data_IF_030506358328
#
_entry.id   IF_030506358328
#
_cell.length_a   1.000
_cell.length_b   1.000
_cell.length_c   1.000
_cell.angle_alpha   90.00
_cell.angle_beta   90.00
_cell.angle_gamma   90.00
#
_symmetry.space_group_name_H-M   'P 1'
#
loop_
_entity.id
_entity.type
_entity.pdbx_description
1 polymer ?
#
# COMPACT_ATOMS: atom_id res chain seq x y z
N UNK A 1 35.14 24.49 -16.32
CA UNK A 1 35.36 23.52 -15.53
C UNK A 1 34.17 23.67 -13.98
N UNK A 2 34.19 24.86 -13.27
CA UNK A 2 33.44 24.78 -11.95
C UNK A 2 31.79 24.44 -12.75
N UNK A 3 31.64 25.29 -13.85
CA UNK A 3 29.98 24.94 -14.31
C UNK A 3 29.44 23.08 -14.77
N UNK A 4 30.23 23.07 -15.34
CA UNK A 4 30.49 21.36 -15.62
C UNK A 4 30.02 20.55 -14.09
N UNK A 5 31.08 20.86 -12.74
CA UNK A 5 31.11 20.35 -12.17
C UNK A 5 29.29 20.67 -10.89
N UNK A 6 28.73 21.45 -11.07
CA UNK A 6 27.58 22.10 -10.86
C UNK A 6 26.41 20.91 -11.37
N UNK A 7 26.36 21.19 -12.45
CA UNK A 7 25.51 19.91 -13.38
C UNK A 7 25.69 18.54 -12.77
N UNK A 8 26.97 18.41 -12.94
CA UNK A 8 26.86 16.73 -12.36
C UNK A 8 26.28 16.77 -10.98
N UNK A 9 26.51 17.63 -10.22
CA UNK A 9 26.02 17.62 -8.86
C UNK A 9 24.58 17.80 -8.40
N UNK A 10 23.76 18.48 -9.52
CA UNK A 10 22.54 18.99 -9.52
C UNK A 10 21.57 17.09 -10.14
N UNK A 11 22.28 16.51 -10.88
CA UNK A 11 22.20 15.54 -11.34
C UNK A 11 22.32 14.22 -10.93
N UNK A 12 23.11 14.40 -9.62
CA UNK A 12 22.71 13.25 -8.51
C UNK A 12 22.06 13.09 -7.70
N UNK A 13 21.76 14.59 -7.22
CA UNK A 13 20.44 14.92 -5.98
C UNK A 13 19.21 14.52 -6.59
N UNK A 14 19.16 14.07 -7.86
CA UNK A 14 17.73 14.37 -8.70
C UNK A 14 17.55 12.89 -8.43
N UNK A 15 18.99 11.93 -9.10
CA UNK A 15 18.69 10.33 -8.93
C UNK A 15 18.40 9.53 -7.42
N UNK A 16 18.99 10.68 -6.22
CA UNK A 16 18.63 10.02 -5.52
C UNK A 16 17.12 10.31 -4.54
N UNK A 17 16.78 11.10 -5.18
CA UNK A 17 14.95 11.24 -4.69
C UNK A 17 13.87 10.67 -4.62
N UNK A 18 14.32 9.23 -5.85
CA UNK A 18 13.58 8.23 -6.66
C UNK A 18 13.53 6.74 -5.82
N UNK A 19 13.86 6.99 -4.55
CA UNK A 19 13.98 5.64 -3.75
C UNK A 19 12.40 5.68 -2.81
N UNK A 20 11.33 5.27 -3.90
CA UNK A 20 10.02 4.92 -3.55
C UNK A 20 10.10 3.13 -2.80
N UNK A 21 9.37 3.34 -1.89
CA UNK A 21 9.68 2.09 -0.90
C UNK A 21 8.73 1.18 -1.85
N UNK A 22 9.66 0.29 -1.88
CA UNK A 22 9.13 -0.82 -2.82
C UNK A 22 8.28 -1.87 -2.16
N UNK A 23 7.38 -2.30 -2.14
CA UNK A 23 6.30 -3.09 -1.54
C UNK A 23 7.04 -4.62 -2.21
N UNK A 24 7.40 -5.57 -1.05
CA UNK A 24 8.20 -7.06 -1.22
C UNK A 24 6.86 -8.08 -1.34
N UNK A 25 6.43 -8.79 -2.08
CA UNK A 25 5.84 -10.15 -2.33
C UNK A 25 6.48 -11.22 -1.68
N UNK A 26 5.98 -11.60 -1.02
CA UNK A 26 6.34 -12.69 -0.12
C UNK A 26 5.85 -14.13 -0.47
N UNK A 27 4.47 -13.91 -1.05
CA UNK A 27 3.98 -15.09 -1.38
C UNK A 27 2.80 -14.37 -1.72
N UNK A 28 2.53 -14.80 -3.35
CA UNK A 28 1.20 -14.68 -3.88
C UNK A 28 0.05 -13.68 -3.57
N UNK A 29 -0.29 -13.34 -2.42
CA UNK A 29 -1.33 -12.27 -1.92
C UNK A 29 -0.83 -11.71 -0.55
N UNK A 30 0.65 -11.65 0.00
CA UNK A 30 1.06 -10.79 0.89
C UNK A 30 2.21 -10.16 0.47
N UNK A 31 2.41 -9.05 1.15
CA UNK A 31 3.33 -8.19 0.91
C UNK A 31 3.67 -6.90 2.07
N UNK A 32 5.43 -6.93 1.96
CA UNK A 32 5.70 -6.19 3.06
C UNK A 32 6.50 -5.06 2.59
N UNK A 33 5.74 -4.11 3.83
CA UNK A 33 6.16 -2.81 3.43
C UNK A 33 6.54 -1.94 4.95
N UNK A 34 7.84 -1.75 4.89
CA UNK A 34 8.47 -1.34 6.00
C UNK A 34 8.44 -2.89 7.36
N UNK A 35 7.40 -2.22 8.34
CA UNK A 35 7.20 -3.28 9.24
C UNK A 35 5.85 -4.05 9.30
N UNK A 36 4.71 -3.22 8.48
CA UNK A 36 3.27 -3.74 8.07
C UNK A 36 3.43 -5.12 6.97
N UNK A 37 3.13 -5.81 7.30
CA UNK A 37 1.84 -7.19 6.33
C UNK A 37 1.25 -6.88 6.06
N UNK A 38 0.68 -6.35 5.03
CA UNK A 38 -0.64 -6.46 4.00
C UNK A 38 -1.11 -7.98 3.45
N UNK A 39 -2.02 -7.96 4.15
CA UNK A 39 -2.84 -9.35 3.49
C UNK A 39 -4.25 -9.66 3.00
N UNK A 40 -4.03 -10.13 1.15
CA UNK A 40 -5.46 -9.93 0.71
C UNK A 40 -5.84 -11.41 0.95
N UNK A 41 -7.48 -11.51 0.73
CA UNK A 41 -7.76 -12.68 0.71
C UNK A 41 -7.04 -13.63 -0.59
N UNK A 42 -7.10 -15.17 -0.96
CA UNK A 42 -6.91 -15.49 -1.42
C UNK A 42 -7.24 -16.26 -2.42
N UNK A 43 -8.61 -15.61 -2.75
CA UNK A 43 -9.55 -15.94 -4.10
C UNK A 43 -9.66 -14.39 -4.20
N UNK A 44 -8.92 -13.09 -3.90
CA UNK A 44 -8.62 -11.69 -4.27
C UNK A 44 -8.87 -12.03 -5.86
N UNK A 45 -9.41 -11.17 -6.38
CA UNK A 45 -9.75 -11.65 -7.96
C UNK A 45 -9.32 -9.95 -8.42
N UNK A 46 -8.06 -8.95 -7.41
CA UNK A 46 -7.41 -8.20 -8.05
C UNK A 46 -6.07 -8.50 -8.80
N UNK A 47 -5.44 -7.90 -9.75
CA UNK A 47 -4.03 -8.07 -10.54
C UNK A 47 -3.20 -7.73 -9.11
N UNK A 48 -1.91 -8.32 -9.58
CA UNK A 48 -1.17 -7.97 -8.65
C UNK A 48 -0.71 -6.67 -8.37
N UNK A 49 -0.48 -5.86 -9.53
CA UNK A 49 -0.52 -4.83 -9.70
C UNK A 49 -1.20 -3.69 -8.73
N UNK A 50 -2.66 -4.04 -8.79
CA UNK A 50 -3.70 -3.88 -8.31
C UNK A 50 -3.26 -3.84 -6.53
N UNK A 51 -3.49 -5.25 -6.21
CA UNK A 51 -2.71 -5.63 -4.91
C UNK A 51 -1.71 -4.61 -4.28
N UNK A 52 -0.31 -4.68 -5.05
CA UNK A 52 0.88 -3.46 -4.42
C UNK A 52 -0.02 -2.10 -4.39
N UNK A 53 -0.12 -1.57 -5.39
CA UNK A 53 -0.71 -0.14 -5.15
C UNK A 53 -1.68 -0.22 -4.17
N UNK A 54 -2.45 -1.13 -2.98
CA UNK A 54 -3.37 -0.81 -2.25
C UNK A 54 -2.45 -1.08 -1.33
N UNK A 55 -1.58 -1.65 -0.85
CA UNK A 55 -0.94 -2.35 -0.36
C UNK A 55 -0.06 -1.07 0.51
N UNK A 56 0.56 -0.53 -0.56
CA UNK A 56 1.44 0.63 -0.36
C UNK A 56 0.35 2.05 0.35
N UNK A 57 -1.13 1.71 -0.58
CA UNK A 57 -1.87 3.23 -0.20
C UNK A 57 -2.15 2.51 1.46
N UNK A 58 -2.69 1.93 1.99
CA UNK A 58 -2.88 0.93 3.45
C UNK A 58 -1.51 1.65 3.97
N UNK A 59 -0.54 1.15 4.22
CA UNK A 59 0.84 1.78 4.39
C UNK A 59 1.02 3.38 4.61
N UNK A 60 1.11 3.46 2.98
CA UNK A 60 0.95 5.25 3.68
C UNK A 60 -0.21 6.00 2.12
N UNK A 61 -0.80 6.42 3.09
CA UNK A 61 -2.20 7.29 2.91
C UNK A 61 -2.10 8.04 1.57
N UNK A 62 -0.66 8.88 1.40
CA UNK A 62 -0.33 10.00 0.88
C UNK A 62 -0.48 9.72 -0.29
N UNK A 63 -0.02 8.05 -0.72
CA UNK A 63 0.18 7.56 -2.27
C UNK A 63 -1.49 7.47 -3.02
N UNK A 64 -2.47 8.03 -2.47
CA UNK A 64 -3.72 7.55 -2.72
C UNK A 64 -4.16 9.16 -3.63
N UNK A 65 -3.99 9.07 -4.54
CA UNK A 65 -4.36 10.28 -5.26
C UNK A 65 -6.11 9.57 -6.45
N UNK A 66 -7.04 9.74 -6.05
CA UNK A 66 -7.95 8.95 -6.80
C UNK A 66 -8.15 10.53 -7.94
N UNK A 67 -7.94 9.82 -9.15
CA UNK A 67 -8.15 10.61 -10.79
C UNK A 67 -9.70 10.33 -10.51
N UNK A 68 -10.40 11.70 -11.02
CA UNK A 68 -11.25 11.18 -11.01
C UNK A 68 -11.32 11.32 -12.88
N UNK A 69 -12.24 10.47 -13.52
CA UNK A 69 -12.39 9.48 -14.89
C UNK A 69 -13.33 10.65 -15.27
N UNK A 70 -13.64 10.96 -16.40
CA UNK A 70 -14.75 11.31 -17.14
C UNK A 70 -15.55 10.70 -17.54
N UNK A 71 -15.33 8.84 -17.81
CA UNK A 71 -15.77 8.06 -18.21
C UNK A 71 -16.78 7.37 -16.69
N UNK A 72 -16.33 7.75 -15.40
CA UNK A 72 -17.12 7.44 -14.65
C UNK A 72 -18.30 8.33 -13.90
N UNK A 73 -18.00 9.34 -14.37
CA UNK A 73 -19.20 10.43 -14.33
C UNK A 73 -20.18 10.62 -15.42
N UNK A 74 -20.31 9.93 -15.96
CA UNK A 74 -21.32 9.90 -17.29
C UNK A 74 -21.58 8.37 -16.75
N UNK A 75 -21.15 7.27 -17.01
CA UNK A 75 -21.81 5.99 -16.93
C UNK A 75 -21.76 5.10 -15.60
N UNK A 76 -20.88 6.50 -14.80
CA UNK A 76 -20.78 5.54 -13.01
C UNK A 76 -19.73 4.73 -12.87
N UNK A 77 -19.28 4.31 -11.50
CA UNK A 77 -18.04 3.53 -11.12
C UNK A 77 -18.98 1.96 -11.33
N UNK A 78 -17.96 1.31 -11.54
CA UNK A 78 -18.23 -0.26 -11.86
C UNK A 78 -17.02 -1.13 -10.66
N UNK A 79 -17.41 -0.90 -9.32
CA UNK A 79 -16.53 -1.26 -8.17
C UNK A 79 -16.69 -3.11 -7.78
N UNK A 80 -15.74 -3.21 -7.56
CA UNK A 80 -15.18 -4.53 -6.50
C UNK A 80 -14.94 -4.17 -5.41
N UNK A 81 -15.18 -4.61 -4.65
CA UNK A 81 -14.90 -4.69 -2.93
C UNK A 81 -14.44 -6.36 -2.59
N UNK A 82 -13.14 -5.79 -1.71
CA UNK A 82 -12.31 -7.17 -1.36
C UNK A 82 -11.99 -6.98 0.16
N UNK A 83 -11.84 -7.67 0.92
CA UNK A 83 -11.48 -7.71 2.04
C UNK A 83 -10.12 -7.99 2.07
N UNK A 84 -9.30 -7.02 3.13
CA UNK A 84 -7.88 -6.65 3.25
C UNK A 84 -7.29 -7.15 4.23
N UNK A 85 -6.43 -7.55 5.57
CA UNK A 85 -5.88 -7.15 6.63
C UNK A 85 -4.40 -7.26 6.33
N UNK A 86 -3.98 -6.10 7.95
CA UNK A 86 -2.82 -5.64 7.55
C UNK A 86 -2.08 -5.71 9.35
N UNK A 87 -0.98 -6.26 9.17
CA UNK A 87 -0.21 -6.83 10.48
C UNK A 87 1.13 -6.06 10.29
N UNK A 88 0.63 -4.45 11.75
CA UNK A 88 1.77 -4.09 12.14
C UNK A 88 2.90 -4.16 12.91
N UNK A 89 3.70 -5.23 12.74
CA UNK A 89 4.63 -5.53 13.70
C UNK A 89 5.40 -4.37 14.95
N UNK A 90 5.45 -5.54 16.38
CA UNK A 90 5.98 -4.49 17.22
C UNK A 90 5.02 -3.29 17.58
N UNK A 91 4.23 -3.25 17.53
CA UNK A 91 3.01 -2.29 18.06
C UNK A 91 3.08 -1.58 19.06
N UNK A 92 3.35 -2.28 19.79
CA UNK A 92 3.39 -2.10 21.27
C UNK A 92 4.89 -2.03 21.82
N UNK A 93 5.74 -0.99 22.49
CA UNK A 93 7.31 -1.15 23.08
C UNK A 93 7.25 -2.40 24.53
N UNK A 94 6.03 -1.88 25.22
CA UNK A 94 6.24 -3.04 26.06
C UNK A 94 5.24 -4.29 26.16
N UNK A 95 5.85 -5.65 25.98
CA UNK A 95 5.20 -6.98 26.03
C UNK A 95 5.05 -6.72 24.00
N UNK A 96 6.03 -7.24 23.82
CA UNK A 96 5.86 -6.47 22.05
C UNK A 96 4.40 -7.61 21.64
N UNK A 97 3.35 -6.57 21.04
CA UNK A 97 2.52 -7.00 20.46
C UNK A 97 2.23 -6.60 19.00
N UNK A 98 1.66 -7.35 18.02
CA UNK A 98 1.30 -6.95 16.33
C UNK A 98 0.09 -6.02 16.71
N UNK A 99 -0.52 -5.30 16.02
CA UNK A 99 -1.72 -4.90 15.47
C UNK A 99 -2.48 -5.47 14.43
N UNK A 100 -3.29 -6.23 14.89
CA UNK A 100 -4.14 -6.29 13.11
C UNK A 100 -5.04 -5.52 12.78
N UNK A 101 -5.18 -5.25 11.95
CA UNK A 101 -6.50 -4.40 11.21
C UNK A 101 -6.74 -4.64 9.98
N UNK A 102 -8.31 -4.79 10.08
CA UNK A 102 -8.98 -5.17 9.10
C UNK A 102 -9.72 -4.26 8.50
N UNK A 103 -9.49 -4.41 6.89
CA UNK A 103 -10.41 -3.04 5.80
C UNK A 103 -11.23 -3.54 5.01
N UNK A 104 -11.93 -3.39 4.36
CA UNK A 104 -13.07 -3.45 2.95
C UNK A 104 -12.16 -2.09 2.33
N UNK A 105 -12.12 -2.76 0.97
CA UNK A 105 -10.93 -1.78 -0.11
C UNK A 105 -12.37 -2.03 -0.77
N UNK A 106 -12.60 -0.87 -2.02
CA UNK A 106 -13.40 -0.77 -2.88
C UNK A 106 -12.64 0.02 -3.88
N UNK A 107 -12.69 -0.69 -5.27
CA UNK A 107 -12.11 -0.22 -6.25
C UNK A 107 -12.91 -0.45 -7.82
N UNK A 108 -12.97 0.90 -8.40
CA UNK A 108 -13.76 1.07 -9.63
C UNK A 108 -12.30 0.58 -10.59
N UNK A 109 -13.23 -0.66 -11.57
CA UNK A 109 -12.19 -0.81 -12.60
C UNK A 109 -11.81 -0.23 -13.91
N UNK A 110 -12.93 1.26 -13.58
CA UNK A 110 -13.01 2.01 -14.72
C UNK A 110 -12.01 2.77 -14.58
N UNK A 111 -11.63 3.68 -13.34
CA UNK A 111 -11.12 4.75 -13.02
C UNK A 111 -9.78 4.92 -11.87
N UNK A 112 -9.86 3.08 -11.42
CA UNK A 112 -8.97 3.11 -10.04
C UNK A 112 -9.38 3.64 -8.32
N UNK A 113 -9.81 4.37 -8.73
CA UNK A 113 -10.61 5.31 -7.88
C UNK A 113 -10.90 4.05 -6.18
N UNK A 114 -9.81 4.29 -5.33
CA UNK A 114 -10.37 3.03 -4.41
C UNK A 114 -10.42 4.03 -3.13
N UNK A 115 -11.90 3.57 -2.41
CA UNK A 115 -12.05 3.80 -1.29
C UNK A 115 -11.81 2.70 0.25
N UNK A 116 -11.30 3.01 0.64
CA UNK A 116 -10.71 2.18 2.06
C UNK A 116 -11.72 2.31 3.34
N UNK A 117 -12.29 1.67 3.71
CA UNK A 117 -13.36 1.65 4.99
C UNK A 117 -12.04 0.45 6.05
N UNK A 118 -12.20 1.01 7.11
CA UNK A 118 -11.49 0.29 8.45
C UNK A 118 -12.84 -0.15 9.29
N UNK A 119 -12.89 -1.45 9.24
CA UNK A 119 -13.82 -2.57 9.69
C UNK A 119 -13.65 -2.50 11.01
N UNK A 120 -12.44 -2.64 11.51
CA UNK A 120 -11.95 -3.24 12.69
C UNK A 120 -10.76 -3.35 12.80
N UNK A 121 -10.07 -4.11 14.36
CA UNK A 121 -8.78 -3.74 14.85
C UNK A 121 -8.51 -4.98 15.99
N UNK A 122 -7.31 -5.49 16.62
CA UNK A 122 -6.72 -6.32 16.94
C UNK A 122 -5.38 -6.68 17.83
N UNK A 123 -4.98 -6.74 19.06
CA UNK A 123 -3.51 -6.98 19.23
C UNK A 123 -3.58 -8.19 19.44
N UNK A 124 -2.65 -8.75 18.60
CA UNK A 124 -2.14 -10.25 18.51
C UNK A 124 -1.15 -11.14 18.77
N UNK A 125 -1.01 -11.93 19.54
CA UNK A 125 0.60 -12.19 19.29
C UNK A 125 1.37 -13.12 18.10
N UNK A 126 2.33 -11.92 17.20
CA UNK A 126 2.96 -12.25 16.24
C UNK A 126 4.27 -12.01 16.32
N UNK A 127 4.82 -12.21 15.31
CA UNK A 127 5.99 -12.89 15.11
C UNK A 127 6.99 -13.56 16.27
N UNK A 128 7.35 -15.32 15.68
CA UNK A 128 7.72 -15.87 16.73
C UNK A 128 9.43 -14.98 16.67
N UNK A 129 9.62 -14.65 17.99
CA UNK A 129 10.67 -14.04 18.27
C UNK A 129 12.47 -14.46 17.52
N UNK A 130 12.99 -13.69 16.55
CA UNK A 130 14.07 -13.98 15.50
C UNK A 130 15.06 -14.62 16.55
#
# INVERSE_FOLDING_TARGET
>A
MKRLTIIAMVIILTICSTFGVSAYEIAGNTYLIEDVTVIFDTDSQLSIEQQERIAQLLVNPEYGTSQANLICNIFGHKNTTEGVSTITHKATTYNPRCLEEFFTITICSRCDETVVERNGYGYITCCPED
#
